data_IF_649320261026
#
_entry.id   IF_649320261026
#
_cell.length_a   1.000
_cell.length_b   1.000
_cell.length_c   1.000
_cell.angle_alpha   90.00
_cell.angle_beta   90.00
_cell.angle_gamma   90.00
#
_symmetry.space_group_name_H-M   'P 1'
#
loop_
_entity.id
_entity.type
_entity.pdbx_description
1 polymer ?
#
# COMPACT_ATOMS: atom_id res chain seq x y z
N UNK A 1 -22.21 -0.96 11.56
CA UNK A 1 -20.47 -0.71 12.18
C UNK A 1 -19.90 -1.17 10.12
N UNK A 2 -20.39 -2.00 9.70
CA UNK A 2 -19.26 -2.58 7.86
C UNK A 2 -19.35 -0.93 7.58
N UNK A 3 -20.20 -0.33 7.27
CA UNK A 3 -20.53 1.19 6.31
C UNK A 3 -19.26 2.43 7.03
N UNK A 4 -19.13 2.17 8.33
CA UNK A 4 -18.87 3.30 9.06
C UNK A 4 -17.02 3.05 9.09
N UNK A 5 -16.81 1.57 9.41
CA UNK A 5 -15.60 0.94 9.11
C UNK A 5 -14.91 1.54 7.66
N UNK A 6 -15.93 1.34 6.23
CA UNK A 6 -15.74 1.74 5.32
C UNK A 6 -15.47 3.03 5.17
N UNK A 7 -15.70 3.44 5.51
CA UNK A 7 -15.72 4.94 5.21
C UNK A 7 -14.27 5.78 5.68
N UNK A 8 -14.44 5.31 6.99
CA UNK A 8 -13.09 5.30 8.37
C UNK A 8 -11.92 4.71 7.96
N UNK A 9 -12.07 3.52 6.72
CA UNK A 9 -10.47 3.06 6.23
C UNK A 9 -10.32 3.73 5.34
N UNK A 10 -10.67 4.00 4.52
CA UNK A 10 -11.31 4.71 3.04
C UNK A 10 -10.44 6.23 3.37
N UNK A 11 -11.23 6.49 4.28
CA UNK A 11 -10.56 8.32 4.61
C UNK A 11 -9.13 8.19 5.04
N UNK A 12 -8.37 7.49 5.39
CA UNK A 12 -7.38 6.65 5.95
C UNK A 12 -6.35 6.41 4.95
N UNK A 13 -6.83 5.70 4.13
CA UNK A 13 -5.95 5.08 3.17
C UNK A 13 -5.88 6.20 1.51
N UNK A 14 -6.77 7.18 1.48
CA UNK A 14 -6.55 8.61 1.17
C UNK A 14 -5.48 8.94 1.70
N UNK A 15 -5.47 9.27 2.60
CA UNK A 15 -4.33 10.69 3.59
C UNK A 15 -2.70 9.73 3.67
N UNK A 16 -3.03 8.42 3.84
CA UNK A 16 -1.53 7.67 3.65
C UNK A 16 -1.35 7.67 1.85
N UNK A 17 -1.97 7.60 1.34
CA UNK A 17 -1.55 7.46 0.03
C UNK A 17 -0.46 8.72 -0.57
N UNK A 18 -1.70 9.89 -0.08
CA UNK A 18 -0.58 11.21 -0.10
C UNK A 18 0.78 10.90 0.69
N UNK A 19 1.02 10.78 1.90
CA UNK A 19 1.65 10.37 2.38
C UNK A 19 2.65 9.67 2.40
N UNK A 20 2.94 8.42 1.49
CA UNK A 20 3.59 7.96 0.63
C UNK A 20 4.53 8.33 -0.83
N UNK A 21 3.55 8.83 -1.54
CA UNK A 21 3.69 9.73 -2.35
C UNK A 21 4.64 10.69 -2.53
N UNK A 22 4.50 11.80 -1.20
CA UNK A 22 5.52 12.65 -0.32
C UNK A 22 6.63 11.50 -0.32
N UNK A 23 6.47 10.68 0.43
CA UNK A 23 7.74 9.70 0.84
C UNK A 23 8.62 9.68 -0.24
N UNK A 24 8.06 8.67 -1.13
CA UNK A 24 8.79 8.99 -2.56
C UNK A 24 9.59 10.01 -3.13
N UNK A 25 9.06 10.72 -3.17
CA UNK A 25 9.37 12.32 -3.55
C UNK A 25 10.59 12.88 -2.87
N UNK A 26 9.90 12.71 -1.58
CA UNK A 26 11.19 13.05 -0.85
C UNK A 26 12.80 11.85 -0.34
N UNK A 27 12.38 11.13 -0.70
CA UNK A 27 13.45 9.76 -1.13
C UNK A 27 14.54 10.03 -2.35
N UNK A 28 13.36 10.49 -3.85
CA UNK A 28 14.02 10.88 -4.66
C UNK A 28 15.08 12.15 -4.80
N UNK A 29 14.39 12.75 -3.89
CA UNK A 29 15.20 14.54 -3.51
C UNK A 29 16.56 13.46 -2.89
N UNK A 30 16.69 13.13 -1.53
CA UNK A 30 17.65 12.68 -1.03
C UNK A 30 18.70 12.17 -1.76
N UNK A 31 17.85 10.34 -2.67
CA UNK A 31 18.82 10.39 -3.26
C UNK A 31 19.71 10.75 -4.52
N UNK A 32 19.21 12.25 -4.80
CA UNK A 32 19.66 12.31 -5.95
C UNK A 32 20.89 13.56 -4.94
N UNK A 33 20.56 13.78 -3.75
CA UNK A 33 21.62 14.61 -2.90
C UNK A 33 22.84 14.04 -2.78
N UNK A 34 23.09 12.53 -2.88
CA UNK A 34 24.11 11.50 -2.44
C UNK A 34 23.57 10.54 -1.07
N UNK A 35 22.26 10.68 -0.43
CA UNK A 35 21.56 9.92 0.13
C UNK A 35 20.13 9.09 -0.11
N UNK A 36 20.91 7.76 -0.84
CA UNK A 36 19.47 7.09 -1.23
C UNK A 36 19.14 6.26 -0.01
N UNK A 37 19.28 6.29 0.88
CA UNK A 37 18.96 5.21 2.58
C UNK A 37 17.45 5.56 2.65
N UNK A 38 16.54 6.65 2.14
CA UNK A 38 15.13 6.42 2.17
C UNK A 38 14.46 5.83 1.33
N UNK A 39 14.97 5.82 -0.11
CA UNK A 39 14.47 5.28 -1.15
C UNK A 39 14.86 3.66 -0.74
N UNK A 40 16.12 3.49 -0.27
CA UNK A 40 16.26 1.86 0.03
C UNK A 40 14.97 1.08 0.74
N UNK A 41 15.33 2.15 1.86
CA UNK A 41 14.30 1.56 2.79
C UNK A 41 12.74 1.66 2.65
N UNK A 42 12.46 2.37 1.80
CA UNK A 42 11.20 2.51 0.95
C UNK A 42 10.93 1.19 -0.14
N UNK A 43 11.68 0.92 -0.85
CA UNK A 43 11.65 -0.21 -1.75
C UNK A 43 11.76 -1.42 -0.85
N UNK A 44 12.75 -1.52 -0.12
CA UNK A 44 13.11 -2.75 0.80
C UNK A 44 11.56 -3.20 1.79
N UNK A 45 10.62 -1.91 2.02
CA UNK A 45 9.18 -2.19 3.04
C UNK A 45 8.42 -2.76 1.77
N UNK A 46 8.49 -1.98 1.19
CA UNK A 46 7.08 -2.35 -0.02
C UNK A 46 7.63 -3.68 -1.03
N UNK A 47 8.80 -4.38 -0.82
CA UNK A 47 8.86 -5.70 -1.34
C UNK A 47 8.67 -6.63 -0.60
N UNK A 48 8.33 -6.27 0.96
CA UNK A 48 8.60 -7.80 1.81
C UNK A 48 7.37 -7.83 1.94
N UNK A 49 5.85 -7.00 1.40
CA UNK A 49 4.87 -6.99 1.59
C UNK A 49 3.89 -7.66 -0.36
N UNK A 50 4.97 -8.07 -1.12
CA UNK A 50 4.47 -8.59 -2.14
C UNK A 50 3.92 -9.65 -1.99
N UNK A 51 4.08 -10.68 -0.99
CA UNK A 51 3.82 -12.32 -1.64
C UNK A 51 1.99 -11.70 -0.75
N UNK A 52 1.57 -10.92 0.70
CA UNK A 52 0.75 -10.49 1.05
C UNK A 52 -0.30 -9.74 0.04
N UNK A 53 0.11 -8.91 -0.05
CA UNK A 53 -0.03 -7.77 -1.65
C UNK A 53 -0.90 -8.90 -2.89
N UNK A 54 0.36 -9.25 -3.61
CA UNK A 54 -0.31 -10.34 -4.49
C UNK A 54 -1.20 -11.38 -4.29
N UNK A 55 -1.45 -11.42 -2.56
CA UNK A 55 -2.49 -12.43 -2.45
C UNK A 55 -3.77 -11.85 -2.02
N UNK A 56 -3.71 -10.53 -1.59
CA UNK A 56 -5.08 -10.11 -1.51
C UNK A 56 -5.31 -9.49 -2.83
N UNK A 57 -4.72 -9.04 -3.63
CA UNK A 57 -5.29 -9.06 -4.89
C UNK A 57 -5.73 -9.61 -6.05
N UNK A 58 -4.80 -10.72 -5.50
CA UNK A 58 -5.71 -12.34 -6.62
C UNK A 58 -6.63 -12.23 -5.66
N UNK A 59 -6.74 -12.20 -4.41
CA UNK A 59 -8.33 -13.13 -3.74
C UNK A 59 -9.66 -11.96 -4.13
N UNK A 60 -8.92 -10.43 -4.45
CA UNK A 60 -10.31 -9.45 -3.95
C UNK A 60 -10.41 -9.15 -5.88
N UNK A 61 -10.14 -10.46 -7.05
CA UNK A 61 -9.91 -10.18 -8.03
C UNK A 61 -9.43 -9.05 -8.98
N UNK A 62 -8.33 -8.49 -8.44
CA UNK A 62 -7.29 -7.93 -9.09
C UNK A 62 -6.42 -8.69 -9.75
N UNK A 63 -5.87 -8.13 -11.02
CA UNK A 63 -4.82 -8.65 -11.75
C UNK A 63 -3.30 -8.80 -10.95
N UNK A 64 -2.43 -9.72 -11.49
CA UNK A 64 -1.47 -9.72 -10.80
C UNK A 64 -0.31 -8.89 -10.97
N UNK A 65 -0.33 -8.33 -12.07
CA UNK A 65 0.83 -7.26 -12.62
C UNK A 65 0.15 -5.73 -11.60
N UNK A 66 -1.17 -5.91 -11.93
CA UNK A 66 -1.71 -4.67 -11.17
C UNK A 66 -2.05 -4.94 -9.41
N UNK A 67 -1.85 -5.90 -8.60
CA UNK A 67 -1.33 -6.53 -7.79
C UNK A 67 0.31 -5.98 -7.34
N UNK A 68 1.25 -6.39 -8.30
CA UNK A 68 2.30 -6.15 -8.09
C UNK A 68 2.49 -4.28 -7.85
N UNK A 69 2.27 -4.17 -8.81
CA UNK A 69 2.72 -2.01 -8.99
C UNK A 69 1.67 -1.63 -7.72
N UNK A 70 0.47 -1.30 -7.58
CA UNK A 70 0.19 -1.48 -6.30
C UNK A 70 0.65 -1.82 -4.77
N UNK A 71 1.40 -2.93 -4.59
CA UNK A 71 2.40 -3.05 -3.61
C UNK A 71 3.47 -2.28 -3.52
N UNK A 72 4.02 -2.63 -5.23
CA UNK A 72 5.37 -1.51 -4.98
C UNK A 72 4.97 0.02 -4.61
N UNK A 73 3.85 0.88 -4.87
CA UNK A 73 3.82 1.51 -4.95
C UNK A 73 3.24 2.12 -3.35
N UNK A 74 2.48 1.88 -2.97
CA UNK A 74 1.43 2.21 -1.62
C UNK A 74 1.52 1.08 -0.85
N UNK A 75 1.97 -0.33 -0.92
CA UNK A 75 2.56 -1.05 0.02
C UNK A 75 1.46 -1.85 1.15
N UNK A 76 1.24 -1.30 2.07
CA UNK A 76 0.17 -1.98 3.22
C UNK A 76 -1.25 -1.26 2.91
N UNK A 77 -1.21 0.23 2.43
CA UNK A 77 -2.20 1.02 2.48
C UNK A 77 -2.78 0.67 1.70
N UNK A 78 -2.25 -0.12 0.81
CA UNK A 78 -3.27 -0.74 -0.73
C UNK A 78 -4.02 -2.11 -0.42
N UNK A 79 -3.06 -2.85 0.09
CA UNK A 79 -4.22 -4.33 0.40
C UNK A 79 -4.54 -4.53 1.42
N UNK A 80 -4.53 -3.78 2.48
CA UNK A 80 -5.39 -3.81 3.92
C UNK A 80 -6.56 -3.04 3.31
N UNK A 81 -6.92 -1.74 2.98
CA UNK A 81 -8.40 -1.54 2.45
C UNK A 81 -8.87 -2.29 1.56
N UNK A 82 -8.02 -3.02 0.82
CA UNK A 82 -8.95 -3.93 -0.20
C UNK A 82 -9.50 -5.52 0.61
N UNK A 83 -8.31 -5.97 1.28
CA UNK A 83 -8.96 -7.05 2.33
C UNK A 83 -10.33 -6.76 3.28
N UNK A 84 -10.13 -5.51 3.59
CA UNK A 84 -12.01 -5.12 4.19
C UNK A 84 -12.70 -4.84 3.23
N UNK A 85 -12.77 -4.76 2.14
CA UNK A 85 -13.67 -3.82 1.28
C UNK A 85 -14.32 -5.70 0.63
N UNK A 86 -13.40 -6.72 0.28
CA UNK A 86 -13.59 -7.53 -0.18
C UNK A 86 -13.63 -8.61 0.88
N UNK A 87 -13.88 -8.52 2.31
CA UNK A 87 -14.38 -9.45 3.01
C UNK A 87 -13.27 -10.41 3.83
N UNK A 88 -12.06 -10.19 3.06
CA UNK A 88 -11.32 -11.50 3.29
C UNK A 88 -10.76 -10.83 4.96
N UNK A 89 -11.06 -10.15 5.66
CA UNK A 89 -10.83 -9.76 6.82
C UNK A 89 -12.40 -9.99 8.00
N UNK A 90 -12.47 -11.33 8.57
CA UNK A 90 -13.51 -11.79 9.45
C UNK A 90 -13.29 -10.03 10.77
N UNK A 91 -14.25 -9.00 10.61
CA UNK A 91 -14.77 -8.38 11.78
C UNK A 91 -15.42 -8.82 12.53
N UNK A 92 -14.95 -9.05 13.40
CA UNK A 92 -16.07 -9.46 14.74
C UNK A 92 -17.47 -8.32 15.39
#
# INVERSE_FOLDING_TARGET
>A
MKKFLLNFVTKIERINYALIILAWIAGAVFAILGNPWVTIILITLHAMELPIGIKAGLKGGEALVYSIVMCLIFGFVWWLPLKVKTGQIELD
#
